data_IF_896148054413
#
_entry.id   IF_896148054413
#
_cell.length_a   1.000
_cell.length_b   1.000
_cell.length_c   1.000
_cell.angle_alpha   90.00
_cell.angle_beta   90.00
_cell.angle_gamma   90.00
#
_symmetry.space_group_name_H-M   'P 1'
#
loop_
_entity.id
_entity.type
_entity.pdbx_description
1 polymer ?
#
# COMPACT_ATOMS: atom_id res chain seq x y z
N UNK A 1 34.78 -54.84 -38.86
CA UNK A 1 34.90 -54.72 -37.37
C UNK A 1 35.06 -53.07 -36.81
N UNK A 2 36.43 -52.89 -37.20
CA UNK A 2 36.80 -51.86 -37.16
C UNK A 2 36.05 -50.24 -37.15
N UNK A 3 35.45 -50.63 -38.72
CA UNK A 3 34.87 -49.79 -38.80
C UNK A 3 33.33 -49.09 -38.52
N UNK A 4 32.42 -50.52 -37.60
CA UNK A 4 31.38 -50.49 -37.02
C UNK A 4 31.71 -50.29 -35.93
N UNK A 5 32.70 -50.36 -34.65
CA UNK A 5 32.90 -50.03 -33.51
C UNK A 5 32.94 -48.08 -33.68
N UNK A 6 33.84 -48.04 -34.53
CA UNK A 6 33.82 -46.23 -34.80
C UNK A 6 32.53 -45.36 -35.14
N UNK A 7 31.34 -46.19 -35.88
CA UNK A 7 29.99 -45.53 -36.32
C UNK A 7 29.55 -45.89 -34.64
N UNK A 8 29.40 -47.02 -33.85
CA UNK A 8 28.79 -47.15 -32.56
C UNK A 8 29.18 -45.84 -31.37
N UNK A 9 30.75 -45.54 -31.39
CA UNK A 9 30.93 -44.70 -30.84
C UNK A 9 30.80 -43.32 -30.86
N UNK A 10 30.69 -43.22 -32.62
CA UNK A 10 30.09 -41.76 -32.62
C UNK A 10 28.47 -41.26 -32.80
N UNK A 11 27.75 -42.93 -32.86
CA UNK A 11 26.49 -42.17 -32.26
C UNK A 11 26.03 -42.36 -30.65
N UNK A 12 27.03 -42.81 -29.91
CA UNK A 12 26.97 -42.62 -28.44
C UNK A 12 27.53 -41.66 -27.97
N UNK A 13 28.29 -39.89 -28.87
CA UNK A 13 28.48 -38.89 -28.28
C UNK A 13 27.71 -38.21 -28.72
N UNK A 14 26.49 -38.56 -29.85
CA UNK A 14 25.66 -37.66 -29.82
C UNK A 14 24.38 -38.08 -29.22
N UNK A 15 24.36 -38.61 -27.81
CA UNK A 15 23.54 -38.80 -27.15
C UNK A 15 23.52 -38.03 -26.17
N UNK A 16 24.75 -37.58 -25.41
CA UNK A 16 25.29 -36.65 -24.52
C UNK A 16 24.50 -35.32 -24.82
N UNK A 17 23.03 -35.25 -24.74
CA UNK A 17 22.13 -33.97 -24.81
C UNK A 17 22.41 -33.37 -23.47
N UNK A 18 23.45 -32.75 -23.51
CA UNK A 18 23.25 -31.56 -22.57
C UNK A 18 21.65 -31.39 -22.29
N UNK A 19 21.06 -31.19 -20.84
CA UNK A 19 19.99 -30.74 -20.15
C UNK A 19 20.15 -29.48 -20.72
N UNK A 20 19.51 -28.76 -21.63
CA UNK A 20 19.77 -27.44 -22.09
C UNK A 20 18.69 -26.55 -21.49
N UNK A 21 18.71 -26.89 -20.05
CA UNK A 21 18.32 -26.01 -18.77
C UNK A 21 19.50 -25.13 -18.11
N UNK A 22 19.68 -24.14 -19.15
CA UNK A 22 20.36 -23.08 -18.55
C UNK A 22 19.58 -22.39 -18.45
N UNK A 23 19.32 -22.09 -16.61
CA UNK A 23 18.49 -20.48 -16.03
C UNK A 23 19.40 -19.56 -16.72
N UNK A 24 18.87 -18.79 -17.12
CA UNK A 24 19.53 -17.39 -17.67
C UNK A 24 20.41 -17.24 -16.61
N UNK A 25 21.90 -16.44 -16.59
CA UNK A 25 22.38 -15.92 -15.32
C UNK A 25 21.99 -14.65 -14.82
N UNK A 26 21.18 -13.91 -15.46
CA UNK A 26 20.19 -12.91 -15.49
C UNK A 26 18.90 -13.02 -14.77
N UNK A 27 18.43 -14.31 -14.54
CA UNK A 27 17.34 -14.49 -13.58
C UNK A 27 17.79 -14.80 -12.24
N UNK A 28 16.77 -14.34 -11.45
CA UNK A 28 17.33 -14.48 -10.26
C UNK A 28 16.20 -15.55 -10.21
N UNK A 29 16.61 -16.91 -9.73
CA UNK A 29 15.58 -18.50 -9.81
C UNK A 29 14.81 -18.17 -8.54
N UNK A 30 13.84 -18.74 -8.63
CA UNK A 30 12.56 -18.46 -6.94
C UNK A 30 13.27 -19.54 -6.05
N UNK A 31 13.92 -20.25 -6.15
CA UNK A 31 14.63 -20.61 -5.22
C UNK A 31 15.55 -19.87 -4.21
N UNK A 32 16.53 -19.23 -5.03
CA UNK A 32 17.03 -18.70 -4.75
C UNK A 32 16.32 -16.95 -3.46
N UNK A 33 15.19 -16.98 -4.09
CA UNK A 33 14.86 -15.65 -3.41
C UNK A 33 14.28 -16.00 -2.20
N UNK A 34 13.38 -17.03 -2.70
CA UNK A 34 12.50 -18.20 -1.32
C UNK A 34 13.72 -18.76 -0.10
N UNK A 35 14.53 -18.79 0.07
CA UNK A 35 15.46 -19.58 0.21
C UNK A 35 16.48 -18.97 1.75
N UNK A 36 16.48 -17.54 1.51
CA UNK A 36 17.17 -16.42 2.67
C UNK A 36 16.20 -15.62 2.84
N UNK A 37 16.50 -15.06 4.05
CA UNK A 37 15.73 -13.66 4.80
C UNK A 37 15.99 -12.63 3.55
N UNK A 38 17.49 -12.39 3.07
CA UNK A 38 17.60 -11.45 2.50
C UNK A 38 16.56 -11.28 1.20
N UNK A 39 16.75 -12.70 0.38
CA UNK A 39 15.84 -12.82 -0.57
C UNK A 39 14.33 -12.22 -0.51
N UNK A 40 13.67 -12.97 1.48
CA UNK A 40 12.31 -12.38 1.37
C UNK A 40 12.29 -10.86 1.35
N UNK A 41 13.08 -10.08 1.92
CA UNK A 41 13.32 -8.96 2.28
C UNK A 41 13.20 -8.11 0.96
N UNK A 42 14.21 -8.32 -0.25
CA UNK A 42 14.47 -8.19 -1.66
C UNK A 42 13.01 -7.98 -2.28
N UNK A 43 11.91 -9.20 -1.86
CA UNK A 43 11.16 -9.52 -2.75
C UNK A 43 10.05 -8.35 -2.05
N UNK A 44 9.88 -8.37 -0.96
CA UNK A 44 8.73 -7.66 -0.24
C UNK A 44 8.73 -5.97 -0.38
N UNK A 45 10.41 -5.72 -1.21
CA UNK A 45 10.17 -4.07 -1.37
C UNK A 45 9.42 -3.62 -2.65
N UNK A 46 9.06 -4.94 -3.39
CA UNK A 46 7.91 -4.58 -4.40
C UNK A 46 6.27 -4.23 -3.99
N UNK A 47 6.33 -4.67 -2.91
CA UNK A 47 5.12 -4.25 -2.14
C UNK A 47 4.57 -2.89 -1.89
N UNK A 48 5.34 -2.16 -1.53
CA UNK A 48 5.89 -0.88 -1.34
C UNK A 48 5.90 0.02 -2.78
N UNK A 49 5.10 -0.30 -3.58
CA UNK A 49 5.09 0.30 -5.02
C UNK A 49 3.25 0.89 -4.77
N UNK A 50 2.82 0.17 -3.79
CA UNK A 50 1.21 0.24 -3.88
C UNK A 50 0.81 1.40 -2.88
N UNK A 51 1.85 2.36 -2.13
CA UNK A 51 1.73 3.04 -1.32
C UNK A 51 1.85 4.31 -2.15
N UNK A 52 1.21 5.50 -1.95
CA UNK A 52 1.06 6.90 -2.45
C UNK A 52 2.32 7.01 -2.76
N UNK A 53 2.31 8.11 -4.04
CA UNK A 53 4.16 8.03 -4.43
C UNK A 53 3.96 9.86 -3.83
N UNK A 54 5.28 10.51 -3.55
CA UNK A 54 5.79 11.35 -3.27
C UNK A 54 4.64 12.68 -3.78
N UNK A 55 4.33 12.41 -5.36
CA UNK A 55 3.44 13.23 -6.20
C UNK A 55 2.01 13.29 -5.59
N UNK A 56 1.58 12.00 -5.28
CA UNK A 56 0.25 12.32 -5.17
C UNK A 56 -1.07 12.72 -4.15
N UNK A 57 0.06 12.74 -2.72
CA UNK A 57 -0.31 13.83 -1.64
C UNK A 57 -0.82 15.79 -2.18
N UNK A 58 0.10 16.26 -2.96
CA UNK A 58 -0.28 17.65 -3.24
C UNK A 58 -1.15 17.46 -4.82
N UNK A 59 -1.19 16.27 -5.68
CA UNK A 59 -1.87 16.26 -6.45
C UNK A 59 -3.85 16.08 -6.28
N UNK A 60 -3.79 15.61 -4.83
CA UNK A 60 -5.24 15.32 -4.42
C UNK A 60 -5.89 16.80 -3.88
N UNK A 61 -4.58 17.77 -3.44
CA UNK A 61 -5.36 18.95 -3.55
C UNK A 61 -6.37 19.55 -4.30
N UNK A 62 -6.49 19.31 -5.25
CA UNK A 62 -7.32 19.88 -6.38
C UNK A 62 -8.87 19.38 -6.41
N UNK A 63 -9.08 18.02 -5.05
CA UNK A 63 -10.44 17.78 -4.61
C UNK A 63 -10.74 17.93 -3.60
N UNK A 64 -9.86 19.26 -2.77
CA UNK A 64 -10.39 19.50 -1.84
C UNK A 64 -11.21 20.91 -1.61
N UNK A 65 -11.77 21.60 -0.96
CA UNK A 65 -12.99 22.92 -0.68
C UNK A 65 -12.01 24.04 -1.07
N UNK A 66 -10.99 24.19 -0.54
CA UNK A 66 -9.94 24.97 -0.28
C UNK A 66 -9.10 25.53 -1.59
N UNK A 67 -8.57 24.62 -2.58
CA UNK A 67 -8.54 24.78 -3.86
C UNK A 67 -9.06 24.57 -5.15
N UNK A 68 -8.31 25.22 -6.43
CA UNK A 68 -9.26 25.17 -7.80
C UNK A 68 -8.04 24.44 -8.82
N UNK A 69 -8.43 23.95 -9.84
CA UNK A 69 -7.50 23.76 -10.77
C UNK A 69 -8.28 24.33 -11.77
N UNK A 70 -7.87 24.19 -13.30
CA UNK A 70 -7.99 24.51 -14.70
C UNK A 70 -8.92 23.29 -15.08
N UNK A 71 -8.78 22.63 -14.81
CA UNK A 71 -9.53 21.46 -15.20
C UNK A 71 -10.08 20.12 -13.87
N UNK A 72 -11.23 19.89 -13.85
CA UNK A 72 -11.60 19.11 -12.49
C UNK A 72 -11.93 17.90 -13.00
N UNK A 73 -11.21 16.73 -12.14
CA UNK A 73 -11.25 15.68 -12.26
C UNK A 73 -12.66 14.97 -12.50
N UNK A 74 -12.45 14.15 -13.65
CA UNK A 74 -13.69 12.97 -14.02
C UNK A 74 -14.71 12.61 -12.44
N UNK A 75 -13.92 12.14 -11.96
CA UNK A 75 -14.47 12.03 -10.53
C UNK A 75 -15.36 12.82 -9.71
N UNK A 76 -15.24 13.94 -9.92
CA UNK A 76 -16.13 15.11 -9.53
C UNK A 76 -17.55 15.76 -10.37
N UNK A 77 -16.81 15.73 -11.95
CA UNK A 77 -17.65 16.11 -13.32
C UNK A 77 -19.33 15.23 -13.21
N UNK A 78 -20.38 15.93 -12.58
CA UNK A 78 -21.33 15.30 -13.20
C UNK A 78 -21.63 14.57 -14.63
N UNK A 79 -22.00 12.96 -14.48
CA UNK A 79 -22.05 12.88 -15.43
C UNK A 79 -20.96 11.85 -16.40
N UNK A 80 -19.55 11.87 -16.25
CA UNK A 80 -18.47 11.90 -16.34
C UNK A 80 -17.76 10.48 -15.34
N UNK A 81 -17.73 10.08 -14.93
CA UNK A 81 -17.81 8.99 -13.74
C UNK A 81 -18.96 8.07 -14.30
N UNK A 82 -18.45 7.02 -14.51
CA UNK A 82 -19.29 5.43 -14.32
C UNK A 82 -18.27 4.16 -14.15
N UNK A 83 -18.70 3.01 -13.91
CA UNK A 83 -18.47 1.89 -13.97
C UNK A 83 -17.80 1.14 -14.80
N UNK A 84 -18.02 1.62 -16.11
CA UNK A 84 -17.27 1.73 -17.62
C UNK A 84 -15.96 2.70 -17.98
N UNK A 85 -16.33 3.74 -16.91
CA UNK A 85 -15.28 4.95 -17.02
C UNK A 85 -14.03 5.15 -15.93
N UNK A 86 -14.55 3.94 -15.13
CA UNK A 86 -13.41 3.67 -13.42
C UNK A 86 -12.56 3.03 -14.33
N UNK A 87 -11.16 3.55 -13.91
CA UNK A 87 -9.87 3.21 -13.47
C UNK A 87 -9.63 2.26 -12.24
N UNK A 88 -8.48 1.47 -12.41
CA UNK A 88 -8.30 0.98 -10.99
C UNK A 88 -8.63 -0.23 -10.79
N UNK A 89 -9.35 -0.89 -11.46
CA UNK A 89 -9.93 -2.90 -11.69
C UNK A 89 -8.36 -3.23 -12.22
N UNK A 90 -7.35 -3.06 -11.37
CA UNK A 90 -6.32 -3.70 -11.72
C UNK A 90 -5.92 -4.52 -10.09
N UNK A 91 -5.51 -6.00 -10.87
CA UNK A 91 -4.98 -7.31 -9.73
C UNK A 91 -3.66 -7.62 -9.49
N UNK A 92 -2.79 -7.11 -10.37
CA UNK A 92 -1.41 -7.04 -10.44
C UNK A 92 -0.66 -7.33 -9.12
N UNK A 93 -0.93 -6.31 -8.25
CA UNK A 93 -0.35 -6.00 -6.77
C UNK A 93 -0.27 -7.27 -6.17
N UNK A 94 -1.91 -7.63 -5.87
CA UNK A 94 -2.64 -8.70 -5.30
C UNK A 94 -1.98 -10.10 -5.71
N UNK A 95 -1.79 -10.26 -7.08
CA UNK A 95 -1.06 -11.66 -7.49
C UNK A 95 0.49 -11.50 -7.05
N UNK A 96 0.98 -10.58 -7.09
CA UNK A 96 2.38 -10.30 -6.49
C UNK A 96 2.33 -10.49 -5.06
N UNK A 97 1.70 -10.57 -4.40
CA UNK A 97 1.70 -10.38 -2.82
C UNK A 97 1.02 -11.94 -3.05
N UNK A 98 0.29 -12.43 -3.43
CA UNK A 98 -0.63 -13.90 -3.31
C UNK A 98 0.45 -14.91 -3.96
N UNK A 99 1.59 -14.72 -5.03
CA UNK A 99 2.23 -15.17 -5.38
C UNK A 99 3.75 -15.29 -4.40
N UNK A 100 3.96 -13.88 -3.42
CA UNK A 100 5.31 -14.58 -2.22
C UNK A 100 4.34 -15.22 -1.23
N UNK A 101 3.55 -15.11 -0.83
CA UNK A 101 2.79 -15.86 0.53
C UNK A 101 2.83 -17.53 0.32
N UNK A 102 2.36 -17.84 -0.99
CA UNK A 102 1.89 -18.90 -1.64
C UNK A 102 3.80 -19.60 -1.79
N UNK A 103 5.20 -19.30 -1.90
CA UNK A 103 6.11 -19.40 -2.06
C UNK A 103 6.89 -19.27 -0.91
N UNK A 104 6.80 -18.41 -0.03
CA UNK A 104 7.23 -18.38 1.32
C UNK A 104 7.13 -19.17 2.68
N UNK A 105 7.45 -20.90 1.86
CA UNK A 105 7.45 -21.93 2.57
C UNK A 105 8.60 -22.82 2.66
N UNK A 106 9.71 -22.12 2.93
CA UNK A 106 11.24 -23.04 2.59
C UNK A 106 11.52 -22.86 4.29
N UNK A 107 11.28 -24.18 4.46
CA UNK A 107 12.24 -24.11 5.88
C UNK A 107 13.58 -24.04 5.95
N UNK A 108 14.87 -23.75 5.35
CA UNK A 108 15.66 -23.26 5.14
C UNK A 108 15.78 -21.83 6.07
N UNK A 109 14.40 -21.14 5.55
CA UNK A 109 14.22 -19.79 6.64
C UNK A 109 13.61 -19.86 7.97
N UNK A 110 14.09 -19.88 9.32
CA UNK A 110 13.32 -19.69 10.58
C UNK A 110 11.93 -19.17 10.28
N UNK A 111 10.64 -20.18 10.65
CA UNK A 111 9.67 -19.77 10.38
C UNK A 111 9.23 -18.20 11.12
N UNK A 112 9.44 -17.73 11.89
CA UNK A 112 9.15 -16.73 12.31
C UNK A 112 9.86 -15.60 11.68
N UNK A 113 10.66 -16.05 11.02
CA UNK A 113 11.29 -14.87 9.93
C UNK A 113 10.23 -15.03 8.43
N UNK A 114 9.96 -16.33 8.23
CA UNK A 114 9.05 -15.99 7.32
C UNK A 114 7.59 -15.49 7.74
N UNK A 115 7.24 -15.73 8.62
CA UNK A 115 5.75 -15.16 9.13
C UNK A 115 5.96 -13.38 9.39
N UNK A 116 7.01 -12.87 9.94
CA UNK A 116 6.88 -11.76 9.57
C UNK A 116 6.97 -10.84 8.00
N UNK A 117 7.74 -11.55 6.65
CA UNK A 117 7.54 -11.60 5.97
C UNK A 117 6.04 -11.71 5.20
N UNK A 118 5.56 -12.79 5.40
CA UNK A 118 4.38 -13.21 5.60
C UNK A 118 3.19 -11.78 6.27
N UNK A 119 3.15 -12.25 6.93
CA UNK A 119 3.09 -10.65 7.96
C UNK A 119 2.89 -9.57 7.10
N UNK A 120 3.81 -9.06 6.17
CA UNK A 120 4.15 -7.66 5.70
C UNK A 120 3.12 -8.17 4.26
N UNK A 121 3.34 -9.09 3.67
CA UNK A 121 2.59 -9.22 2.34
C UNK A 121 1.02 -9.02 2.46
N UNK A 122 0.69 -9.64 3.84
CA UNK A 122 -0.80 -9.43 4.43
C UNK A 122 -0.80 -8.56 5.04
N UNK A 123 -0.27 -7.46 5.57
CA UNK A 123 -0.79 -5.84 5.65
C UNK A 123 -0.92 -5.36 4.16
N UNK A 124 0.00 -5.72 3.22
CA UNK A 124 -0.05 -5.10 1.92
C UNK A 124 -1.27 -5.63 0.97
N UNK A 125 -2.00 -6.65 1.61
CA UNK A 125 -3.07 -7.13 0.61
C UNK A 125 -4.70 -6.95 1.57
N UNK A 126 -3.78 -6.70 3.11
CA UNK A 126 -5.33 -5.89 3.27
C UNK A 126 -5.34 -4.26 3.25
N UNK A 127 -4.01 -3.87 2.98
CA UNK A 127 -4.44 -2.33 2.22
C UNK A 127 -4.98 -2.39 0.96
N UNK A 128 -4.46 -3.45 0.23
CA UNK A 128 -5.10 -3.44 -1.37
C UNK A 128 -7.19 -3.38 -1.46
N UNK A 129 -7.39 -4.70 -0.89
CA UNK A 129 -8.13 -5.19 -0.16
C UNK A 129 -9.49 -4.01 0.19
N UNK A 130 -8.95 -2.84 1.26
CA UNK A 130 -9.12 -1.58 1.53
C UNK A 130 -9.58 -0.71 0.70
N UNK A 131 -8.62 -0.63 -0.25
CA UNK A 131 -9.13 0.46 -1.05
C UNK A 131 -9.57 -0.05 -2.36
N UNK A 132 -10.00 -1.22 -2.79
CA UNK A 132 -10.47 -1.75 -4.09
C UNK A 132 -11.97 -1.67 -2.85
N UNK A 133 -12.46 -1.80 -1.97
CA UNK A 133 -13.53 -1.89 -1.41
C UNK A 133 -14.50 -0.34 -0.97
N UNK A 134 -13.11 0.54 -0.75
CA UNK A 134 -13.35 1.50 -0.53
C UNK A 134 -14.25 2.29 -2.24
N UNK A 135 -13.51 1.93 -2.96
CA UNK A 135 -13.71 2.56 -4.45
C UNK A 135 -14.93 1.91 -5.14
N UNK A 136 -15.04 0.31 -4.97
CA UNK A 136 -15.92 -0.82 -5.21
C UNK A 136 -16.72 -1.01 -5.20
N UNK A 137 -16.94 -1.21 -3.71
CA UNK A 137 -17.23 -1.65 -2.80
C UNK A 137 -17.26 -3.42 -2.88
N UNK A 138 -18.50 -4.19 -3.35
CA UNK A 138 -18.24 -6.09 -3.07
C UNK A 138 -17.42 -6.29 -4.31
N UNK A 139 -16.24 -6.59 -3.76
CA UNK A 139 -15.17 -7.16 -4.73
C UNK A 139 -15.05 -8.99 -4.60
N UNK A 140 -14.12 -9.61 -5.91
CA UNK A 140 -13.74 -10.81 -5.54
C UNK A 140 -12.62 -10.80 -4.60
N UNK A 141 -13.21 -11.95 -3.47
CA UNK A 141 -11.68 -12.01 -2.49
C UNK A 141 -10.71 -13.27 -3.52
N UNK A 142 -9.71 -12.74 -4.01
CA UNK A 142 -8.16 -13.59 -3.97
C UNK A 142 -7.57 -14.01 -3.38
N UNK A 143 -7.29 -15.42 -2.60
CA UNK A 143 -6.19 -15.17 -1.38
C UNK A 143 -4.80 -16.33 -2.37
N UNK A 144 -5.24 -16.46 -3.78
CA UNK A 144 -3.81 -17.23 -4.21
C UNK A 144 -3.78 -16.73 -5.54
N UNK A 145 -2.83 -16.66 -6.44
CA UNK A 145 -2.50 -16.83 -7.40
C UNK A 145 -2.95 -17.65 -8.91
N UNK A 146 -4.11 -16.98 -9.48
CA UNK A 146 -4.96 -17.65 -10.60
C UNK A 146 -4.27 -18.18 -12.17
N UNK A 147 -4.23 -19.29 -12.17
CA UNK A 147 -4.05 -19.60 -13.57
C UNK A 147 -4.66 -19.11 -14.37
N UNK A 148 -4.46 -19.56 -16.00
CA UNK A 148 -5.35 -18.92 -17.06
C UNK A 148 -6.67 -19.43 -17.38
N UNK A 149 -7.00 -20.45 -16.62
CA UNK A 149 -8.21 -21.17 -16.34
C UNK A 149 -9.02 -21.39 -15.47
N UNK A 150 -8.56 -20.54 -14.43
CA UNK A 150 -8.80 -20.47 -13.03
C UNK A 150 -10.50 -20.22 -13.01
N UNK A 151 -11.29 -21.03 -12.72
CA UNK A 151 -12.63 -20.17 -12.92
C UNK A 151 -13.12 -19.35 -11.71
N UNK A 152 -12.40 -18.74 -10.60
CA UNK A 152 -12.58 -17.25 -9.95
C UNK A 152 -12.45 -16.08 -10.81
N UNK A 153 -11.42 -16.66 -11.93
CA UNK A 153 -10.92 -15.43 -13.20
C UNK A 153 -12.66 -15.08 -13.65
N UNK A 154 -13.91 -16.04 -13.24
CA UNK A 154 -14.90 -15.27 -14.01
C UNK A 154 -16.10 -15.23 -12.94
N UNK A 155 -15.89 -15.73 -11.47
CA UNK A 155 -16.31 -15.30 -10.10
C UNK A 155 -16.60 -14.31 -10.25
N UNK A 156 -18.45 -13.89 -9.39
CA UNK A 156 -19.12 -13.10 -8.99
C UNK A 156 -18.26 -11.89 -8.03
N UNK A 157 -18.51 -11.08 -7.26
CA UNK A 157 -17.77 -10.23 -6.51
C UNK A 157 -19.00 -10.89 -4.91
N UNK A 158 -17.41 -11.22 -3.98
CA UNK A 158 -18.10 -11.46 -2.66
C UNK A 158 -18.26 -10.33 -1.88
N UNK A 159 -19.12 -10.07 -0.93
CA UNK A 159 -19.96 -9.13 -0.43
C UNK A 159 -18.79 -8.18 0.51
N UNK A 160 -18.57 -7.04 0.33
CA UNK A 160 -18.02 -5.96 1.30
C UNK A 160 -17.85 -6.83 2.78
N UNK A 161 -18.87 -7.33 3.58
CA UNK A 161 -18.75 -8.14 4.62
C UNK A 161 -17.90 -9.39 4.74
N UNK A 162 -17.72 -10.06 3.75
CA UNK A 162 -16.76 -10.98 3.87
C UNK A 162 -15.39 -10.29 3.23
N UNK A 163 -15.21 -9.73 2.17
CA UNK A 163 -13.89 -9.22 2.14
C UNK A 163 -12.97 -8.35 3.47
N UNK A 164 -13.78 -7.73 3.68
CA UNK A 164 -13.29 -6.90 5.48
C UNK A 164 -13.34 -7.80 6.29
N UNK A 165 -14.39 -8.90 6.79
CA UNK A 165 -13.65 -9.85 7.46
C UNK A 165 -12.01 -10.72 7.55
N UNK A 166 -11.99 -11.08 6.13
CA UNK A 166 -10.71 -11.78 5.65
C UNK A 166 -9.82 -9.87 5.76
N UNK A 167 -9.66 -8.90 5.38
CA UNK A 167 -9.28 -7.74 5.35
C UNK A 167 -8.72 -7.69 7.24
N UNK A 168 -9.96 -8.20 7.98
CA UNK A 168 -9.37 -7.82 9.80
C UNK A 168 -8.12 -9.02 10.05
N UNK A 169 -9.07 -10.32 9.40
CA UNK A 169 -7.63 -11.26 9.74
C UNK A 169 -6.69 -11.55 9.28
N UNK A 170 -6.20 -10.66 7.92
CA UNK A 170 -5.09 -10.26 7.32
C UNK A 170 -4.37 -9.46 8.35
N UNK A 171 -4.74 -7.78 8.48
CA UNK A 171 -4.11 -6.90 9.58
C UNK A 171 -4.23 -7.68 11.15
N UNK A 172 -4.20 -8.34 11.58
CA UNK A 172 -4.23 -9.36 12.71
C UNK A 172 -3.32 -10.04 12.88
N UNK A 173 -3.12 -11.14 11.91
CA UNK A 173 -1.54 -12.02 11.41
C UNK A 173 -0.61 -10.43 11.19
N UNK A 174 -0.74 -9.73 10.35
CA UNK A 174 0.22 -8.32 10.62
C UNK A 174 0.91 -7.77 11.79
N UNK A 175 -0.28 -7.50 12.48
CA UNK A 175 0.03 -7.20 13.99
C UNK A 175 0.93 -7.75 14.60
N UNK A 176 0.34 -9.21 14.61
CA UNK A 176 1.44 -9.94 15.65
C UNK A 176 2.68 -10.64 15.07
N UNK A 177 2.74 -10.92 13.81
CA UNK A 177 3.69 -11.43 13.13
C UNK A 177 4.81 -10.40 12.63
N UNK A 178 5.02 -9.03 11.92
CA UNK A 178 5.97 -8.31 11.86
C UNK A 178 7.09 -7.75 12.97
N UNK A 179 7.77 -8.48 12.97
CA UNK A 179 8.87 -8.36 13.87
C UNK A 179 9.67 -6.91 14.31
N UNK A 180 9.67 -5.97 13.39
CA UNK A 180 10.60 -4.73 13.14
C UNK A 180 9.23 -3.61 14.24
N UNK A 181 9.98 -3.30 15.04
CA UNK A 181 9.11 -2.08 15.77
C UNK A 181 9.83 -0.59 16.04
N UNK A 182 11.05 -0.42 15.25
CA UNK A 182 11.55 0.77 14.93
C UNK A 182 12.29 1.08 12.98
N UNK A 183 11.91 2.02 12.96
CA UNK A 183 12.44 2.03 11.50
C UNK A 183 13.07 3.92 11.91
N UNK A 184 14.39 4.07 11.66
CA UNK A 184 14.90 4.99 11.61
C UNK A 184 14.85 6.11 10.39
N UNK A 185 14.13 5.16 9.62
CA UNK A 185 14.22 6.33 7.95
C UNK A 185 12.57 6.68 7.74
N UNK A 186 11.55 6.10 8.31
CA UNK A 186 10.20 6.56 8.49
C UNK A 186 9.35 6.09 7.10
N UNK A 187 10.34 4.75 6.69
CA UNK A 187 9.76 4.46 5.52
C UNK A 187 9.41 3.30 5.59
N UNK A 188 9.59 2.07 6.00
CA UNK A 188 9.29 1.26 6.23
C UNK A 188 8.29 0.55 7.12
N UNK A 189 7.53 -0.40 7.18
CA UNK A 189 6.37 -0.80 7.65
C UNK A 189 6.53 -1.62 8.74
N UNK A 190 6.11 -1.02 9.91
CA UNK A 190 6.42 -1.52 10.77
C UNK A 190 5.42 -2.33 11.99
N UNK A 191 5.51 -2.62 13.02
CA UNK A 191 4.29 -3.21 14.02
C UNK A 191 3.38 -2.18 14.28
N UNK A 192 3.93 -1.08 14.41
CA UNK A 192 2.64 -0.33 14.80
C UNK A 192 2.09 0.18 13.54
N UNK A 193 2.63 0.37 12.09
CA UNK A 193 2.28 0.71 11.37
C UNK A 193 0.82 0.02 10.97
N UNK A 194 1.53 -1.33 11.58
CA UNK A 194 -0.05 -2.06 10.87
C UNK A 194 -1.13 -2.39 11.84
N UNK A 195 -0.57 -2.16 13.64
CA UNK A 195 -2.18 -1.33 14.16
C UNK A 195 -2.27 0.23 13.76
N UNK A 196 -1.95 0.37 13.57
CA UNK A 196 -2.52 1.97 13.10
C UNK A 196 -3.15 2.62 11.95
N UNK A 197 -3.05 1.27 10.39
CA UNK A 197 -3.92 1.24 9.20
C UNK A 197 -5.24 0.11 10.13
N UNK A 198 -4.76 -0.77 11.02
CA UNK A 198 -5.88 -2.16 11.90
C UNK A 198 -6.52 -0.77 12.07
N UNK A 199 -6.38 0.26 13.05
CA UNK A 199 -7.41 0.62 13.68
C UNK A 199 -7.71 2.08 12.46
N UNK A 200 -6.95 2.61 11.65
CA UNK A 200 -7.93 3.19 10.37
C UNK A 200 -9.04 2.53 10.02
N UNK A 201 -8.74 1.01 9.63
CA UNK A 201 -9.79 0.34 8.38
C UNK A 201 -10.75 0.17 9.34
N UNK A 202 -10.56 -0.58 10.61
CA UNK A 202 -11.78 -0.76 11.33
C UNK A 202 -12.94 0.50 11.76
N UNK A 203 -11.92 1.48 11.85
CA UNK A 203 -12.83 2.88 11.95
C UNK A 203 -13.48 3.17 11.17
N UNK A 204 -13.07 3.46 9.75
CA UNK A 204 -13.67 3.30 8.51
C UNK A 204 -14.63 2.46 8.49
N UNK A 205 -14.93 0.90 8.37
CA UNK A 205 -15.76 -0.01 8.23
C UNK A 205 -17.08 0.33 9.22
N UNK A 206 -16.41 0.69 10.75
CA UNK A 206 -17.74 0.88 11.67
C UNK A 206 -18.59 1.84 11.34
N UNK A 207 -17.99 3.37 11.14
CA UNK A 207 -18.61 4.47 10.65
C UNK A 207 -19.72 4.02 9.11
N UNK A 208 -19.26 3.32 7.95
CA UNK A 208 -19.62 2.95 7.12
C UNK A 208 -21.04 2.12 7.46
N UNK A 209 -20.52 0.82 7.76
CA UNK A 209 -22.15 0.18 8.75
C UNK A 209 -22.85 0.98 9.29
N UNK A 210 -22.51 2.04 10.15
CA UNK A 210 -23.31 2.64 11.50
C UNK A 210 -23.81 3.68 10.55
N UNK A 211 -23.44 4.41 9.34
CA UNK A 211 -24.44 5.51 8.35
C UNK A 211 -24.92 4.76 7.21
N UNK A 212 -24.63 3.86 6.70
CA UNK A 212 -25.51 3.17 5.48
C UNK A 212 -26.35 2.21 6.38
N UNK A 213 -27.79 1.99 6.99
CA UNK A 213 -28.37 1.46 7.56
C UNK A 213 -29.10 0.63 6.69
N UNK A 214 -29.46 0.96 5.38
CA UNK A 214 -29.94 0.43 4.30
C UNK A 214 -29.27 -0.87 3.93
N UNK A 215 -28.08 -1.15 4.03
CA UNK A 215 -27.04 -2.20 4.07
C UNK A 215 -28.07 -3.59 5.43
N UNK A 216 -28.21 -3.19 6.62
CA UNK A 216 -28.36 -3.98 7.41
C UNK A 216 -27.27 -4.54 8.16
N UNK A 217 -25.90 -4.03 8.45
CA UNK A 217 -24.79 -4.11 8.81
C UNK A 217 -24.59 -3.65 10.33
N UNK A 218 -25.88 -2.55 10.99
CA UNK A 218 -25.92 -2.27 12.20
C UNK A 218 -25.16 -3.18 13.17
N UNK A 219 -25.31 -4.29 13.40
CA UNK A 219 -25.30 -5.32 14.63
C UNK A 219 -24.05 -5.25 14.97
N UNK A 220 -23.15 -5.20 13.64
CA UNK A 220 -21.32 -5.29 13.76
C UNK A 220 -20.73 -4.39 14.40
N UNK A 221 -21.63 -3.22 14.16
CA UNK A 221 -20.91 -1.55 14.36
C UNK A 221 -20.00 -1.49 15.52
N UNK A 222 -20.43 -1.81 16.89
CA UNK A 222 -19.64 -1.75 18.06
C UNK A 222 -18.79 -2.91 18.24
N UNK A 223 -18.48 -3.80 17.37
CA UNK A 223 -17.28 -4.96 17.34
C UNK A 223 -16.10 -4.15 16.81
N UNK A 224 -16.82 -3.19 15.32
CA UNK A 224 -15.51 -2.78 14.30
C UNK A 224 -14.90 -1.60 15.55
N UNK A 225 -15.46 -0.81 16.07
CA UNK A 225 -15.41 0.28 16.81
C UNK A 225 -14.48 -0.20 17.51
N UNK A 226 -14.77 -0.89 18.67
CA UNK A 226 -13.75 -1.94 19.62
C UNK A 226 -12.21 -2.35 19.13
N UNK A 227 -12.71 -3.37 17.70
CA UNK A 227 -10.87 -3.17 16.70
C UNK A 227 -10.48 -1.99 16.60
N UNK A 228 -10.90 -1.18 16.48
CA UNK A 228 -10.89 0.07 16.18
C UNK A 228 -9.94 0.88 17.30
N UNK A 229 -10.49 1.24 18.08
CA UNK A 229 -9.81 1.20 20.22
C UNK A 229 -9.18 0.60 20.51
N UNK A 230 -8.81 -0.81 20.32
CA UNK A 230 -8.20 -1.70 20.90
C UNK A 230 -6.58 -1.53 19.92
N UNK A 231 -6.56 -1.04 18.56
CA UNK A 231 -5.26 -1.22 17.94
C UNK A 231 -4.76 0.50 17.95
N UNK A 232 -6.14 1.24 18.29
CA UNK A 232 -5.21 2.84 18.46
C UNK A 232 -4.60 2.60 20.14
N UNK A 233 -5.21 2.01 20.74
CA UNK A 233 -4.46 1.81 22.57
C UNK A 233 -3.26 1.54 22.21
N UNK A 234 -2.68 0.23 21.64
CA UNK A 234 -2.00 -0.32 21.35
C UNK A 234 -0.87 0.39 21.01
N UNK A 235 -1.26 1.13 19.89
CA UNK A 235 0.07 2.27 19.07
C UNK A 235 0.32 3.09 20.27
N UNK A 236 -0.75 3.78 21.03
CA UNK A 236 -0.60 5.09 22.03
C UNK A 236 0.45 4.45 23.50
N UNK A 237 -0.09 3.26 23.55
CA UNK A 237 0.46 2.66 24.75
C UNK A 237 2.12 2.22 24.79
N UNK A 238 2.36 1.55 23.42
CA UNK A 238 3.47 0.22 23.37
C UNK A 238 4.24 1.15 22.74
N UNK A 239 3.85 1.61 20.92
CA UNK A 239 5.02 2.08 20.34
C UNK A 239 6.31 2.84 20.25
N UNK A 240 6.26 3.89 21.60
CA UNK A 240 7.00 4.95 21.65
C UNK A 240 6.65 6.09 21.22
N UNK A 241 5.73 6.31 20.07
CA UNK A 241 5.31 7.68 18.73
C UNK A 241 4.84 8.37 20.03
N UNK A 242 5.09 9.59 19.79
CA UNK A 242 4.60 11.21 20.78
C UNK A 242 4.19 12.13 20.10
N UNK A 243 3.42 12.96 19.99
CA UNK A 243 3.65 14.46 19.19
C UNK A 243 4.32 14.70 19.75
N UNK A 244 5.08 15.43 18.31
CA UNK A 244 6.41 16.22 18.13
C UNK A 244 6.21 17.53 18.75
N UNK A 245 7.12 17.76 19.73
CA UNK A 245 7.53 19.01 20.45
C UNK A 245 8.99 19.73 20.39
N UNK A 246 9.74 19.50 19.66
CA UNK A 246 11.14 19.34 19.67
C UNK A 246 11.22 21.24 19.12
N UNK A 247 10.74 21.84 18.32
CA UNK A 247 10.72 22.75 18.05
C UNK A 247 10.03 24.27 19.00
N UNK A 248 9.49 23.26 20.26
CA UNK A 248 8.24 24.32 20.92
C UNK A 248 6.65 24.23 20.12
N UNK A 249 5.65 25.18 20.95
CA UNK A 249 4.52 25.08 20.51
C UNK A 249 4.30 25.92 19.03
N UNK A 250 5.63 26.75 19.11
CA UNK A 250 4.85 27.80 17.89
C UNK A 250 5.60 26.95 16.39
N UNK A 251 6.02 25.84 16.70
CA UNK A 251 7.02 25.69 15.37
C UNK A 251 7.46 24.14 15.20
N UNK A 252 6.89 23.55 15.77
CA UNK A 252 6.95 21.62 16.23
C UNK A 252 5.81 20.98 14.90
N UNK A 253 4.83 22.04 15.00
CA UNK A 253 3.92 21.63 13.99
C UNK A 253 4.04 21.49 12.64
N UNK A 254 4.43 22.87 12.40
CA UNK A 254 5.28 23.02 10.94
C UNK A 254 6.50 22.26 10.43
N UNK A 255 7.10 22.21 11.39
CA UNK A 255 8.61 21.42 11.12
C UNK A 255 7.83 20.00 10.46
N UNK A 256 7.18 18.99 11.28
CA UNK A 256 6.78 18.09 10.51
C UNK A 256 6.48 18.04 8.73
N UNK A 257 6.09 19.32 8.06
CA UNK A 257 5.64 19.25 7.14
C UNK A 257 7.29 19.62 6.07
N UNK A 258 8.02 20.46 6.54
CA UNK A 258 8.76 21.38 6.05
C UNK A 258 10.76 20.64 6.21
N UNK A 259 10.15 19.35 7.19
CA UNK A 259 12.05 19.02 7.54
C UNK A 259 12.13 18.09 6.55
N UNK A 260 13.46 18.22 5.90
CA UNK A 260 14.04 17.24 4.80
C UNK A 260 13.69 15.73 5.31
N UNK A 261 13.74 15.15 6.46
CA UNK A 261 13.88 13.99 6.62
C UNK A 261 12.10 13.62 7.56
N UNK A 262 11.18 12.46 7.83
CA UNK A 262 10.35 11.81 8.91
C UNK A 262 10.88 12.32 10.01
N UNK A 263 9.99 13.19 11.09
CA UNK A 263 10.75 12.99 12.32
C UNK A 263 9.99 12.04 13.09
N UNK A 264 10.54 11.04 13.07
CA UNK A 264 10.19 9.64 13.50
C UNK A 264 9.43 9.43 14.43
N UNK A 265 9.44 10.48 15.75
CA UNK A 265 8.87 10.32 16.86
C UNK A 265 7.51 10.99 17.09
N UNK A 266 6.93 11.01 15.66
CA UNK A 266 5.62 11.25 15.47
C UNK A 266 5.29 10.45 14.31
N UNK A 267 6.35 10.74 13.10
CA UNK A 267 6.11 10.49 11.72
C UNK A 267 6.07 8.51 11.40
N UNK A 268 4.73 7.62 11.40
CA UNK A 268 5.23 6.20 11.51
C UNK A 268 5.76 5.74 10.28
N UNK A 269 4.97 6.07 8.98
CA UNK A 269 5.49 5.97 7.65
C UNK A 269 5.30 6.95 6.75
N UNK A 270 6.02 6.99 6.01
CA UNK A 270 6.03 8.63 5.28
C UNK A 270 6.70 8.01 3.34
N UNK A 271 5.84 8.85 2.39
CA UNK A 271 6.53 8.49 1.49
C UNK A 271 7.88 9.32 0.90
N UNK A 272 9.01 8.92 1.07
CA UNK A 272 10.23 9.68 1.04
C UNK A 272 10.58 10.10 -0.34
N UNK A 273 11.10 11.65 -0.48
CA UNK A 273 11.51 11.97 -1.82
C UNK A 273 12.61 11.64 -1.68
N UNK A 274 14.27 11.49 -2.84
CA UNK A 274 15.24 11.71 -2.66
C UNK A 274 16.02 11.88 -4.31
N UNK A 275 16.57 12.80 -3.82
CA UNK A 275 17.30 13.60 -5.47
C UNK A 275 18.27 12.45 -5.82
N UNK A 276 19.23 11.91 -4.72
CA UNK A 276 20.04 11.21 -5.58
C UNK A 276 19.63 9.74 -6.36
N UNK A 277 18.42 8.97 -5.83
CA UNK A 277 17.55 7.99 -6.17
C UNK A 277 16.50 8.64 -7.77
N UNK A 278 16.48 10.14 -7.56
CA UNK A 278 15.92 10.71 -8.79
C UNK A 278 13.90 10.84 -8.15
N UNK A 279 13.72 10.17 -7.01
CA UNK A 279 12.86 10.18 -6.20
C UNK A 279 12.01 11.80 -6.06
N UNK A 280 11.57 12.34 -7.42
CA UNK A 280 11.02 13.84 -7.27
C UNK A 280 9.52 14.27 -6.57
N UNK A 281 9.37 15.19 -5.75
CA UNK A 281 8.01 15.08 -6.12
C UNK A 281 7.25 16.34 -6.59
N UNK A 282 7.84 16.79 -7.57
CA UNK A 282 7.58 17.74 -8.73
C UNK A 282 6.35 18.94 -8.02
N UNK A 283 6.18 19.04 -6.85
CA UNK A 283 5.48 19.87 -6.23
C UNK A 283 5.31 21.70 -6.80
N UNK A 284 6.97 21.91 -6.86
CA UNK A 284 7.44 23.15 -6.99
C UNK A 284 7.26 23.36 -8.46
N UNK A 285 6.77 22.45 -9.63
CA UNK A 285 6.51 22.47 -10.85
C UNK A 285 4.98 22.56 -11.07
N UNK A 286 4.27 21.92 -10.38
CA UNK A 286 2.80 21.62 -10.49
C UNK A 286 1.73 22.62 -10.20
N UNK A 287 2.69 23.62 -8.86
CA UNK A 287 1.74 24.58 -8.28
C UNK A 287 2.60 25.92 -9.14
N UNK A 288 3.63 26.14 -9.59
CA UNK A 288 3.94 27.43 -10.11
C UNK A 288 4.12 27.55 -11.95
N UNK A 289 3.97 26.23 -11.98
CA UNK A 289 4.17 26.36 -13.69
C UNK A 289 2.68 27.20 -14.57
N UNK A 290 2.95 28.38 -14.94
CA UNK A 290 2.04 28.97 -15.31
C UNK A 290 1.04 28.09 -16.86
N UNK A 291 2.33 27.01 -17.72
CA UNK A 291 1.83 26.64 -19.05
C UNK A 291 1.62 25.01 -19.16
N UNK A 292 2.45 24.41 -17.87
CA UNK A 292 1.90 22.44 -17.49
C UNK A 292 1.74 22.37 -16.51
N UNK A 293 1.84 23.22 -15.50
CA UNK A 293 0.84 23.15 -13.93
C UNK A 293 -0.13 22.90 -13.99
N UNK A 294 -0.40 22.54 -12.96
CA UNK A 294 -2.09 22.68 -12.55
C UNK A 294 -2.72 23.99 -12.62
N UNK A 295 -2.11 24.84 -12.08
CA UNK A 295 -2.23 26.44 -12.54
C UNK A 295 -3.36 26.73 -10.98
N UNK A 296 -3.20 25.95 -9.66
CA UNK A 296 -3.59 25.96 -8.41
C UNK A 296 -4.12 27.18 -7.99
N UNK A 297 -4.86 27.42 -7.55
CA UNK A 297 -5.45 28.79 -6.81
C UNK A 297 -6.36 28.47 -5.76
N UNK A 298 -6.26 29.24 -4.53
CA UNK A 298 -7.74 29.34 -3.76
C UNK A 298 -8.34 29.83 -3.70
N UNK A 299 -10.02 29.07 -3.70
CA UNK A 299 -10.89 29.94 -3.53
C UNK A 299 -11.49 30.78 -2.82
N UNK A 300 -11.87 31.63 -3.41
CA UNK A 300 -12.99 32.86 -2.70
C UNK A 300 -13.33 32.53 -1.33
N UNK A 301 -14.31 31.64 -1.24
CA UNK A 301 -14.73 31.11 0.25
C UNK A 301 -13.84 31.05 1.28
N UNK A 302 -12.49 29.89 0.77
CA UNK A 302 -11.31 29.73 1.62
C UNK A 302 -10.54 30.57 1.96
N UNK A 303 -10.11 31.97 0.99
CA UNK A 303 -9.47 32.96 1.26
C UNK A 303 -10.23 33.51 2.21
N UNK A 304 -11.51 34.12 2.45
CA UNK A 304 -12.42 34.60 3.30
C UNK A 304 -12.33 33.87 4.83
N UNK A 305 -11.85 32.69 5.07
CA UNK A 305 -12.07 32.32 6.44
C UNK A 305 -10.60 32.99 7.10
N UNK A 306 -9.86 33.63 6.24
CA UNK A 306 -8.56 34.40 7.14
C UNK A 306 -8.97 35.32 7.16
N UNK A 307 -9.19 35.89 8.80
CA UNK A 307 -9.46 36.86 8.99
C UNK A 307 -8.71 37.49 9.34
N UNK A 308 -8.81 39.31 9.22
CA UNK A 308 -7.78 40.06 9.85
C UNK A 308 -7.71 40.07 11.34
N UNK A 309 -6.65 39.89 11.80
CA UNK A 309 -6.14 40.26 13.01
C UNK A 309 -6.91 41.36 14.03
N UNK A 310 -6.95 41.99 13.58
CA UNK A 310 -7.47 43.75 14.30
C UNK A 310 -8.75 43.99 14.20
N UNK A 311 -9.58 43.33 13.28
CA UNK A 311 -10.84 43.49 12.83
C UNK A 311 -11.90 42.19 12.65
N UNK A 312 -11.26 40.84 13.13
CA UNK A 312 -12.20 39.94 12.89
C UNK A 312 -12.30 39.98 11.53
N UNK A 313 -12.14 40.51 10.59
CA UNK A 313 -12.98 40.28 9.22
C UNK A 313 -11.97 39.94 7.94
N UNK A 314 -12.54 39.37 6.81
CA UNK A 314 -11.62 38.76 5.50
C UNK A 314 -10.64 39.73 5.32
N UNK A 315 -9.17 39.33 5.13
CA UNK A 315 -8.85 40.26 3.93
C UNK A 315 -9.41 40.70 2.80
N UNK A 316 -9.72 42.55 2.49
CA UNK A 316 -9.78 42.57 1.35
C UNK A 316 -9.45 42.33 0.17
#
# INVERSE_FOLDING_TARGET
MKRIIYSFVSACLLLSSCSMDEIPQASVDKDTVFRTEKGLETYSYSFYNMLPSVSDGFRQDAMCDYGAVTSFDNFIREGAYSAELSSGWSWSDLRNINYFIENCTNEAVDESVRNNYIGLARFFRAYFYYEMVVRFGDVPWIDRTLGVDDELLYAGRDSRTTVMDHVLEDLDFACENISRTKDETGSLVTKWVAYALKSRICLFEASFRKYHTELGLTDSVDEWYQEAVRAAETVMKESGHSIYTGEGTDASFRSLFISDKPVTSEVMLASCADAGLAVLGEANWWWTSGTYGARFSMIRTFVNTFLNCLLYTSPS
#
